data_IF_407784346046
#
_entry.id   IF_407784346046
#
_cell.length_a   1.000
_cell.length_b   1.000
_cell.length_c   1.000
_cell.angle_alpha   90.00
_cell.angle_beta   90.00
_cell.angle_gamma   90.00
#
_symmetry.space_group_name_H-M   'P 1'
#
loop_
_entity.id
_entity.type
_entity.pdbx_description
1 polymer ?
#
# COMPACT_ATOMS: atom_id res chain seq x y z
N UNK A 1 -30.85 -17.22 8.93
CA UNK A 1 -29.85 -15.87 9.76
C UNK A 1 -28.58 -16.37 9.02
N UNK A 2 -28.09 -15.54 8.27
CA UNK A 2 -27.06 -15.82 7.09
C UNK A 2 -25.95 -15.07 8.23
N UNK A 3 -24.92 -16.45 8.34
CA UNK A 3 -23.63 -15.88 8.72
C UNK A 3 -22.80 -15.28 7.84
N UNK A 4 -22.36 -14.15 8.07
CA UNK A 4 -22.05 -12.92 7.69
C UNK A 4 -20.85 -13.32 7.23
N UNK A 5 -19.68 -13.72 5.85
CA UNK A 5 -18.90 -14.89 5.47
C UNK A 5 -17.81 -13.56 5.04
N UNK A 6 -17.98 -12.18 6.26
CA UNK A 6 -16.45 -11.31 5.66
C UNK A 6 -15.27 -11.66 6.66
N UNK A 7 -14.76 -12.63 6.26
CA UNK A 7 -13.52 -12.89 6.96
C UNK A 7 -12.82 -11.74 6.47
N UNK A 8 -12.82 -10.73 7.35
CA UNK A 8 -11.66 -9.41 7.39
C UNK A 8 -10.23 -10.29 7.63
N UNK A 9 -9.63 -10.84 6.51
CA UNK A 9 -7.99 -10.76 6.38
C UNK A 9 -7.87 -9.78 6.49
N UNK A 10 -7.26 -8.96 7.59
CA UNK A 10 -6.30 -8.09 7.86
C UNK A 10 -5.15 -8.34 7.35
N UNK A 11 -4.37 -8.58 6.20
CA UNK A 11 -3.21 -8.54 5.95
C UNK A 11 -1.88 -7.37 6.27
N UNK A 12 -1.25 -8.51 7.57
CA UNK A 12 -0.69 -7.93 8.36
C UNK A 12 0.34 -7.39 7.46
N UNK A 13 0.55 -7.24 6.49
CA UNK A 13 2.14 -7.12 5.84
C UNK A 13 1.62 -5.45 5.22
N UNK A 14 0.23 -5.11 5.12
CA UNK A 14 -0.43 -3.75 4.68
C UNK A 14 -0.06 -2.48 5.81
N UNK A 15 0.90 -1.66 5.04
CA UNK A 15 1.09 -0.62 5.74
C UNK A 15 -0.63 0.61 5.83
N UNK A 16 -0.79 1.16 6.62
CA UNK A 16 -1.69 2.38 6.93
C UNK A 16 -1.06 3.74 6.55
N UNK A 17 -1.70 4.21 4.79
CA UNK A 17 -0.84 5.49 4.44
C UNK A 17 -1.61 6.17 4.11
N UNK A 18 -1.79 7.74 4.10
CA UNK A 18 -2.58 8.42 3.48
C UNK A 18 -2.07 8.65 1.48
N UNK A 19 -2.96 7.79 1.03
CA UNK A 19 -3.14 7.73 -0.36
C UNK A 19 -3.18 9.11 -0.90
N UNK A 20 -2.54 9.27 -2.63
CA UNK A 20 -2.38 10.50 -3.20
C UNK A 20 -4.05 10.74 -3.32
N UNK A 21 -5.20 9.51 -3.51
CA UNK A 21 -6.45 9.87 -4.09
C UNK A 21 -7.24 9.46 -2.60
N UNK A 22 -7.77 10.30 -2.21
CA UNK A 22 -9.01 9.98 -1.52
C UNK A 22 -10.04 10.77 -1.77
N UNK A 23 -11.23 9.26 -2.20
CA UNK A 23 -12.12 9.56 -2.60
C UNK A 23 -13.22 9.99 -2.14
N UNK A 24 -12.75 9.27 -0.69
CA UNK A 24 -13.89 9.81 0.50
C UNK A 24 -13.53 11.32 1.00
N UNK A 25 -12.71 11.67 0.63
CA UNK A 25 -11.84 13.24 0.94
C UNK A 25 -12.57 13.57 2.55
N UNK A 26 -11.99 12.34 3.50
CA UNK A 26 -12.23 12.41 4.87
C UNK A 26 -10.77 11.95 5.69
N UNK A 27 -9.83 11.93 4.78
CA UNK A 27 -8.35 12.22 4.97
C UNK A 27 -7.91 10.56 5.78
N UNK A 28 -8.56 9.54 5.53
CA UNK A 28 -8.71 8.49 6.66
C UNK A 28 -7.75 7.46 5.50
N UNK A 29 -6.63 7.31 6.33
CA UNK A 29 -5.58 6.35 6.02
C UNK A 29 -5.52 4.84 5.72
N UNK A 30 -5.68 4.73 4.50
CA UNK A 30 -5.91 3.31 3.93
C UNK A 30 -4.99 1.69 3.93
N UNK A 31 -5.30 0.94 3.91
CA UNK A 31 -3.79 -0.20 4.02
C UNK A 31 -3.39 -0.36 3.04
N UNK A 32 -1.94 -0.23 2.89
CA UNK A 32 -1.50 -0.14 1.22
C UNK A 32 -0.08 -0.21 1.32
N UNK A 33 0.59 -0.87 0.42
CA UNK A 33 2.16 -1.39 0.59
C UNK A 33 2.94 -0.49 -0.35
N UNK A 34 3.96 -0.41 0.29
CA UNK A 34 5.01 0.97 -0.69
C UNK A 34 5.66 -0.36 -1.34
N UNK A 35 5.65 -0.82 -2.41
CA UNK A 35 6.49 -1.70 -3.51
C UNK A 35 7.30 -0.39 -4.16
N UNK A 36 8.85 -0.51 -4.27
CA UNK A 36 10.04 0.08 -4.66
C UNK A 36 10.24 -0.35 -5.77
N UNK A 37 10.41 -0.05 -7.15
CA UNK A 37 11.60 -0.90 -8.18
C UNK A 37 12.43 -0.57 -8.63
N UNK A 38 13.69 -1.94 -8.97
CA UNK A 38 15.18 -1.51 -9.67
C UNK A 38 14.92 -1.66 -11.27
N UNK A 39 14.83 -0.39 -12.04
CA UNK A 39 14.86 -0.89 -13.67
C UNK A 39 16.38 -0.53 -14.24
N UNK A 40 16.59 -1.65 -15.35
CA UNK A 40 18.05 -1.25 -15.97
C UNK A 40 17.55 -2.05 -17.62
N UNK A 41 17.75 -0.67 -18.49
CA UNK A 41 17.99 -0.91 -19.98
C UNK A 41 15.97 -1.05 -20.15
N UNK A 42 15.11 -0.62 -19.40
CA UNK A 42 13.94 -1.27 -19.62
C UNK A 42 13.27 -2.85 -19.17
N UNK A 43 14.13 -3.12 -18.54
CA UNK A 43 14.19 -4.18 -17.52
C UNK A 43 13.69 -4.07 -16.48
N UNK A 44 12.70 -4.79 -15.56
CA UNK A 44 13.35 -4.45 -14.04
C UNK A 44 14.24 -5.92 -13.34
N UNK A 45 14.80 -5.53 -12.24
CA UNK A 45 16.09 -6.28 -11.91
C UNK A 45 15.75 -6.18 -10.37
N UNK A 46 15.07 -5.48 -9.70
CA UNK A 46 14.73 -5.39 -8.36
C UNK A 46 13.33 -5.39 -8.29
N UNK A 47 12.93 -5.90 -6.89
CA UNK A 47 11.51 -5.58 -6.20
C UNK A 47 12.28 -5.36 -4.77
N UNK A 48 11.18 -4.28 -3.83
CA UNK A 48 11.29 -4.75 -2.26
C UNK A 48 9.75 -4.01 -2.19
N UNK A 49 9.47 -4.59 -0.60
CA UNK A 49 8.89 -3.74 0.05
C UNK A 49 8.37 -3.32 1.58
N UNK A 50 8.20 -2.22 1.45
CA UNK A 50 8.71 -1.13 2.41
C UNK A 50 7.88 -0.40 3.48
N UNK A 51 7.82 -0.82 4.95
CA UNK A 51 6.70 -0.51 5.53
C UNK A 51 6.69 1.20 5.72
N UNK A 52 7.74 1.86 5.41
CA UNK A 52 7.52 3.46 5.49
C UNK A 52 7.65 3.89 4.36
N UNK A 53 6.48 5.36 4.17
CA UNK A 53 6.99 5.87 3.32
C UNK A 53 7.76 6.33 2.94
N UNK A 54 7.79 6.23 1.45
CA UNK A 54 9.25 6.73 1.07
C UNK A 54 8.62 8.12 0.25
N UNK A 55 9.01 9.32 0.94
CA UNK A 55 8.63 10.22 0.55
C UNK A 55 9.54 11.30 0.42
N UNK A 56 10.80 11.40 -0.33
CA UNK A 56 12.18 11.92 -0.26
C UNK A 56 12.05 13.13 -0.44
N UNK A 57 11.56 14.26 0.82
CA UNK A 57 11.90 15.76 -0.08
C UNK A 57 13.48 15.92 -0.12
N UNK A 58 13.64 15.80 -1.48
CA UNK A 58 14.86 16.96 -1.90
C UNK A 58 14.57 18.03 -2.41
#
# INVERSE_FOLDING_TARGET
>A
MGERNSYSKTDLDATFMHMKEDAMRNGQTKPGYNLQIATENQFIIDFALYANRTDTLT
#
